data_IF_815312270701
#
_entry.id   IF_815312270701
#
_cell.length_a   1.000
_cell.length_b   1.000
_cell.length_c   1.000
_cell.angle_alpha   90.00
_cell.angle_beta   90.00
_cell.angle_gamma   90.00
#
_symmetry.space_group_name_H-M   'P 1'
#
loop_
_entity.id
_entity.type
_entity.pdbx_description
1 polymer ?
#
# COMPACT_ATOMS: atom_id res chain seq x y z
N UNK A 1 37.17 -4.50 10.15
CA UNK A 1 38.21 -3.48 10.18
C UNK A 1 39.33 -3.90 11.06
N UNK A 2 40.56 -4.05 11.05
CA UNK A 2 41.46 -4.62 12.03
C UNK A 2 42.34 -2.62 12.15
N UNK A 3 42.07 -2.62 13.69
CA UNK A 3 43.01 -1.77 14.22
C UNK A 3 44.29 -1.83 14.41
N UNK A 4 45.70 -1.22 13.56
CA UNK A 4 46.76 -1.56 13.88
C UNK A 4 47.82 -0.34 14.43
N UNK A 5 48.42 -0.29 15.36
CA UNK A 5 49.24 0.93 16.30
C UNK A 5 50.22 1.19 14.25
N UNK A 6 50.82 0.16 13.68
CA UNK A 6 51.74 0.45 12.60
C UNK A 6 50.95 1.77 11.60
N UNK A 7 49.72 0.86 11.11
CA UNK A 7 49.47 0.27 9.71
C UNK A 7 47.61 1.72 9.77
N UNK A 8 47.49 1.84 11.22
CA UNK A 8 46.30 2.50 10.93
C UNK A 8 45.14 1.26 11.10
N UNK A 9 44.15 1.94 10.06
CA UNK A 9 42.97 1.51 10.03
C UNK A 9 43.06 0.14 9.01
N UNK A 10 42.78 -0.85 8.57
CA UNK A 10 42.70 -2.04 7.92
C UNK A 10 42.14 -2.83 7.34
N UNK A 11 41.56 -3.02 6.23
CA UNK A 11 40.68 -3.55 5.93
C UNK A 11 40.78 -5.18 5.89
N UNK A 12 40.15 -5.80 5.89
CA UNK A 12 40.08 -7.83 6.46
C UNK A 12 40.17 -7.94 5.07
N UNK A 13 41.13 -9.05 4.80
CA UNK A 13 41.04 -9.55 3.71
C UNK A 13 39.72 -10.26 3.46
N UNK A 14 39.29 -10.11 1.74
CA UNK A 14 38.78 -10.80 1.27
C UNK A 14 38.30 -12.49 1.10
N UNK A 15 39.98 -13.00 1.13
CA UNK A 15 39.37 -14.39 1.81
C UNK A 15 39.20 -14.60 3.22
N UNK A 16 38.88 -13.87 4.03
CA UNK A 16 38.99 -14.01 5.63
C UNK A 16 37.60 -13.61 5.96
N UNK A 17 36.60 -13.47 4.88
CA UNK A 17 35.05 -12.78 4.72
C UNK A 17 34.26 -14.30 4.41
N UNK A 18 32.98 -14.17 5.11
CA UNK A 18 32.18 -13.34 6.14
C UNK A 18 33.07 -13.59 7.53
N UNK A 19 33.37 -12.45 8.29
CA UNK A 19 33.93 -12.35 9.29
C UNK A 19 32.87 -13.17 10.24
N UNK A 20 32.96 -13.96 10.98
CA UNK A 20 31.77 -14.43 11.96
C UNK A 20 32.06 -13.79 13.58
N UNK A 21 31.08 -13.48 14.13
CA UNK A 21 31.35 -13.09 15.29
C UNK A 21 31.62 -14.46 16.17
N UNK A 22 32.13 -14.22 17.59
CA UNK A 22 32.11 -15.29 18.70
C UNK A 22 30.79 -15.89 18.85
N UNK A 23 30.62 -17.31 19.10
CA UNK A 23 30.18 -17.83 19.99
C UNK A 23 30.14 -17.34 21.69
N UNK A 24 29.15 -16.87 22.26
CA UNK A 24 28.84 -16.37 23.55
C UNK A 24 27.72 -16.95 24.15
N UNK A 25 27.83 -17.66 25.34
CA UNK A 25 26.59 -17.85 26.06
C UNK A 25 25.43 -16.70 25.99
N UNK A 26 26.09 -15.14 26.52
CA UNK A 26 25.37 -13.88 26.76
C UNK A 26 26.27 -12.72 26.33
N UNK A 27 25.66 -12.05 25.43
CA UNK A 27 26.22 -10.54 25.46
C UNK A 27 25.50 -9.64 26.76
N UNK A 28 26.47 -8.85 27.33
CA UNK A 28 26.01 -8.15 28.31
C UNK A 28 26.66 -7.08 27.92
N UNK A 29 25.95 -5.81 28.33
CA UNK A 29 26.36 -4.52 28.25
C UNK A 29 27.73 -4.34 29.55
N UNK A 30 28.61 -3.97 28.64
CA UNK A 30 30.08 -3.40 29.44
C UNK A 30 30.23 -1.89 30.69
N UNK A 31 29.20 -1.51 30.55
CA UNK A 31 28.83 -0.15 31.63
C UNK A 31 29.27 0.45 31.12
N UNK A 32 30.70 0.62 30.22
CA UNK A 32 31.53 1.49 29.86
C UNK A 32 31.07 2.29 28.49
N UNK A 33 30.26 1.99 27.76
CA UNK A 33 29.37 2.42 26.85
C UNK A 33 30.68 1.90 25.40
N UNK A 34 31.18 0.61 25.54
CA UNK A 34 31.62 0.21 24.59
C UNK A 34 31.12 -1.21 24.23
N UNK A 35 31.11 -1.57 23.14
CA UNK A 35 29.99 -2.88 22.53
C UNK A 35 30.86 -3.61 23.84
N UNK A 36 29.48 -4.90 23.76
CA UNK A 36 29.79 -6.46 24.48
C UNK A 36 30.88 -7.34 24.14
N UNK A 37 31.14 -6.91 22.46
CA UNK A 37 32.66 -7.51 21.67
C UNK A 37 33.95 -7.23 22.14
N UNK A 38 34.10 -5.99 22.80
CA UNK A 38 35.12 -5.50 23.06
C UNK A 38 35.99 -6.15 24.61
N UNK A 39 34.65 -6.72 25.48
CA UNK A 39 35.09 -7.73 26.22
C UNK A 39 35.71 -9.12 26.01
N UNK A 40 35.49 -9.32 24.84
CA UNK A 40 36.30 -10.82 24.39
C UNK A 40 37.12 -10.98 23.66
N UNK A 41 38.31 -10.91 24.56
CA UNK A 41 39.34 -11.11 24.21
C UNK A 41 40.16 -11.77 23.18
N UNK A 42 39.48 -12.69 22.93
CA UNK A 42 40.07 -13.92 22.25
C UNK A 42 39.44 -13.45 20.52
N UNK A 43 38.65 -12.98 20.28
CA UNK A 43 38.22 -12.67 19.01
C UNK A 43 38.11 -11.00 18.80
N UNK A 44 38.94 -10.06 19.77
CA UNK A 44 39.43 -8.54 19.90
C UNK A 44 40.67 -8.44 19.09
N UNK A 45 41.55 -9.43 19.67
CA UNK A 45 43.02 -9.76 19.18
C UNK A 45 43.51 -10.49 18.52
N UNK A 46 43.53 -9.60 17.51
CA UNK A 46 44.46 -10.40 15.81
C UNK A 46 45.83 -10.07 15.20
N UNK A 47 46.05 -9.94 14.14
CA UNK A 47 47.26 -9.57 13.59
C UNK A 47 47.04 -8.70 12.65
N UNK A 48 47.83 -7.63 12.41
CA UNK A 48 47.27 -6.94 11.29
C UNK A 48 47.78 -7.54 10.07
N UNK A 49 46.85 -7.93 8.68
CA UNK A 49 46.69 -8.76 7.54
C UNK A 49 47.96 -7.82 6.62
N UNK A 50 48.51 -6.34 7.07
CA UNK A 50 49.11 -6.01 6.41
C UNK A 50 51.19 -5.95 6.84
N UNK A 51 50.98 -5.65 7.97
CA UNK A 51 52.50 -5.91 8.44
C UNK A 51 52.85 -6.92 9.70
N UNK A 52 51.55 -7.90 9.75
CA UNK A 52 51.30 -8.84 10.86
C UNK A 52 52.17 -8.54 12.06
N UNK A 53 51.92 -7.11 12.89
CA UNK A 53 51.93 -7.04 13.89
C UNK A 53 50.54 -7.10 14.33
N UNK A 54 50.81 -7.18 16.35
CA UNK A 54 48.98 -7.11 16.95
C UNK A 54 48.59 -5.97 17.00
N UNK A 55 47.42 -6.48 17.15
CA UNK A 55 46.11 -5.32 16.60
C UNK A 55 44.67 -5.82 16.52
N UNK A 56 43.96 -4.80 16.64
CA UNK A 56 42.70 -5.28 17.27
C UNK A 56 41.76 -5.06 16.27
N UNK A 57 40.56 -6.03 16.29
CA UNK A 57 39.56 -5.90 15.64
C UNK A 57 38.26 -4.79 16.15
N UNK A 58 37.82 -4.07 14.93
CA UNK A 58 37.17 -3.13 15.22
C UNK A 58 36.13 -3.66 16.27
N UNK A 59 35.14 -3.42 17.18
CA UNK A 59 34.25 -3.60 18.19
C UNK A 59 32.99 -3.22 17.82
N UNK A 60 32.82 -1.92 17.49
CA UNK A 60 31.87 -1.06 17.12
C UNK A 60 31.14 -1.84 15.90
N UNK A 61 29.98 -2.82 15.61
CA UNK A 61 29.38 -3.05 14.43
C UNK A 61 28.52 -1.90 14.25
N UNK A 62 28.12 -1.76 12.58
CA UNK A 62 27.27 -0.76 11.99
C UNK A 62 26.26 -0.79 12.59
N UNK A 63 25.45 0.05 12.60
CA UNK A 63 23.73 0.75 13.64
C UNK A 63 23.35 -0.79 12.97
N UNK A 64 22.03 -1.02 13.69
CA UNK A 64 20.90 -2.24 12.52
C UNK A 64 20.19 -1.91 11.78
N UNK A 65 20.79 -0.79 11.09
CA UNK A 65 20.44 -0.22 9.79
C UNK A 65 21.29 -0.26 8.64
N UNK A 66 22.25 -0.87 8.93
CA UNK A 66 23.43 -1.36 8.21
C UNK A 66 22.88 -2.13 6.56
N UNK A 67 22.26 -3.05 7.24
CA UNK A 67 21.59 -4.05 6.02
C UNK A 67 20.36 -3.94 5.53
N UNK A 68 19.50 -2.82 6.26
CA UNK A 68 18.53 -2.05 5.64
C UNK A 68 18.72 -0.73 4.88
N UNK A 69 20.04 -0.51 4.79
CA UNK A 69 20.19 0.92 4.14
C UNK A 69 20.34 0.38 2.58
N UNK A 70 20.47 -0.71 2.11
CA UNK A 70 20.82 -1.19 0.30
C UNK A 70 19.30 -2.41 -0.09
N UNK A 71 18.51 -2.84 1.13
CA UNK A 71 18.43 -4.00 0.75
C UNK A 71 17.15 -4.30 -0.74
N UNK A 72 17.06 -2.67 -0.86
CA UNK A 72 16.07 -2.42 -2.57
C UNK A 72 16.80 -2.95 -3.48
N UNK A 73 18.44 -2.69 -3.28
CA UNK A 73 19.12 -3.40 -4.33
C UNK A 73 19.08 -4.79 -4.60
N UNK A 74 19.08 -5.51 -3.53
CA UNK A 74 19.46 -7.12 -3.38
C UNK A 74 17.72 -7.64 -3.94
N UNK A 75 16.73 -6.67 -3.88
CA UNK A 75 15.35 -7.07 -3.72
C UNK A 75 15.18 -7.38 -5.43
N UNK A 76 16.07 -6.44 -6.07
CA UNK A 76 15.88 -6.04 -7.46
C UNK A 76 16.57 -7.72 -8.22
N UNK A 77 17.90 -8.18 -7.50
CA UNK A 77 18.96 -8.83 -8.26
C UNK A 77 19.10 -10.34 -6.17
N UNK A 78 18.01 -10.46 -5.90
CA UNK A 78 18.40 -11.60 -4.72
C UNK A 78 19.11 -12.52 -5.13
N UNK A 79 19.16 -13.30 -6.50
CA UNK A 79 19.95 -14.52 -7.01
C UNK A 79 21.48 -14.08 -7.24
N UNK A 80 21.91 -13.13 -7.07
CA UNK A 80 23.40 -12.44 -7.84
C UNK A 80 24.32 -12.52 -6.33
N UNK A 81 24.68 -13.88 -6.93
CA UNK A 81 26.18 -14.20 -5.80
C UNK A 81 28.04 -14.10 -6.05
N UNK A 82 27.76 -13.22 -7.77
CA UNK A 82 29.06 -12.59 -7.98
C UNK A 82 29.24 -11.29 -7.83
N UNK A 83 27.85 -10.35 -7.60
CA UNK A 83 27.98 -8.89 -7.33
C UNK A 83 27.08 -8.24 -6.49
N UNK A 84 26.95 -6.85 -6.35
CA UNK A 84 25.98 -6.40 -5.19
C UNK A 84 24.52 -6.39 -5.64
N UNK A 85 24.85 -6.12 -7.35
CA UNK A 85 23.54 -5.47 -7.91
C UNK A 85 23.95 -5.79 -9.36
N UNK A 86 23.39 -6.66 -10.57
CA UNK A 86 23.61 -6.49 -11.87
C UNK A 86 23.06 -4.81 -12.15
N UNK A 87 24.19 -4.35 -12.67
CA UNK A 87 24.44 -2.90 -13.08
C UNK A 87 22.80 -2.99 -14.02
N UNK A 88 22.53 -3.59 -14.94
CA UNK A 88 21.47 -3.18 -15.73
C UNK A 88 20.06 -3.35 -15.18
N UNK A 89 20.12 -4.41 -14.29
CA UNK A 89 18.90 -4.48 -13.67
C UNK A 89 18.55 -3.01 -12.37
N UNK A 90 19.34 -3.05 -11.64
CA UNK A 90 19.74 -1.50 -11.36
C UNK A 90 18.93 -0.87 -11.74
N UNK A 91 19.55 -0.46 -13.13
CA UNK A 91 19.31 0.78 -13.83
C UNK A 91 18.12 0.58 -14.64
N UNK A 92 17.35 -0.10 -14.88
CA UNK A 92 16.13 -0.17 -15.32
C UNK A 92 15.19 0.04 -14.00
N UNK A 93 15.47 -0.72 -12.69
CA UNK A 93 14.26 -0.97 -11.98
C UNK A 93 14.13 0.18 -10.62
N UNK A 94 15.40 0.65 -10.61
CA UNK A 94 16.01 2.34 -9.42
C UNK A 94 15.61 3.09 -10.56
N UNK A 95 15.79 4.40 -9.29
CA UNK A 95 15.43 4.37 -7.99
C UNK A 95 14.13 3.97 -7.86
N UNK A 96 13.71 4.04 -6.58
CA UNK A 96 12.22 3.18 -6.09
C UNK A 96 11.50 4.19 -6.10
N UNK A 97 10.21 4.25 -6.69
CA UNK A 97 9.07 4.63 -7.15
C UNK A 97 8.76 5.26 -6.05
N UNK A 98 8.28 4.93 -4.88
CA UNK A 98 7.94 5.40 -3.33
C UNK A 98 8.29 4.87 -2.16
N UNK A 99 8.97 5.80 -2.08
CA UNK A 99 9.18 5.21 0.35
C UNK A 99 7.90 5.70 0.93
N UNK A 100 7.45 4.55 1.59
CA UNK A 100 6.35 4.75 2.75
C UNK A 100 6.72 4.75 3.70
N UNK A 101 6.54 5.62 5.03
CA UNK A 101 7.05 4.92 6.25
C UNK A 101 7.07 6.14 7.00
N UNK A 102 7.45 6.46 8.31
CA UNK A 102 7.35 7.40 9.47
C UNK A 102 8.55 8.31 9.96
N UNK A 103 8.00 9.41 9.73
CA UNK A 103 8.82 10.79 9.91
C UNK A 103 10.19 10.26 10.75
N UNK A 104 10.47 9.49 11.52
CA UNK A 104 11.11 9.08 12.76
C UNK A 104 12.75 8.63 11.38
N UNK A 105 12.43 7.86 10.79
CA UNK A 105 13.37 7.14 9.67
C UNK A 105 13.97 8.67 8.59
N UNK A 106 13.25 10.08 9.00
CA UNK A 106 14.61 10.88 8.15
C UNK A 106 15.43 10.81 8.65
N UNK A 107 16.36 10.56 10.14
CA UNK A 107 17.27 10.63 10.59
C UNK A 107 17.75 9.16 11.00
N UNK A 108 17.00 8.11 10.29
CA UNK A 108 17.88 6.93 10.75
C UNK A 108 17.75 6.00 9.63
N UNK A 109 16.68 5.45 8.86
CA UNK A 109 16.97 4.62 7.37
C UNK A 109 17.03 5.50 6.43
N UNK A 110 16.35 6.49 5.95
CA UNK A 110 16.72 7.16 4.92
C UNK A 110 18.22 8.24 4.96
N UNK A 111 18.32 8.65 6.17
CA UNK A 111 20.14 9.16 6.33
C UNK A 111 21.08 7.91 5.52
N UNK A 112 20.69 7.11 5.97
CA UNK A 112 21.69 5.76 5.48
C UNK A 112 21.53 4.88 4.57
N UNK A 113 20.59 4.87 4.03
CA UNK A 113 20.00 4.86 2.67
C UNK A 113 20.86 5.37 1.68
N UNK A 114 20.22 6.99 1.90
CA UNK A 114 20.79 7.72 0.57
C UNK A 114 22.96 7.49 1.69
N UNK A 115 23.22 7.78 2.31
CA UNK A 115 24.48 7.50 2.13
C UNK A 115 25.07 6.39 1.78
N UNK A 116 24.58 5.35 1.49
CA UNK A 116 25.11 4.24 1.36
C UNK A 116 24.46 4.35 -0.54
N UNK A 117 23.79 4.83 -0.81
CA UNK A 117 23.30 5.28 -2.58
C UNK A 117 24.15 6.08 -3.23
N UNK A 118 24.31 7.05 -2.49
CA UNK A 118 25.69 8.26 -2.79
C UNK A 118 27.17 8.10 -3.25
N UNK A 119 27.50 6.76 -1.99
CA UNK A 119 29.06 6.42 -1.72
C UNK A 119 28.62 4.95 -3.16
N UNK A 120 28.02 4.16 -3.56
CA UNK A 120 27.98 3.30 -4.30
C UNK A 120 27.82 4.07 -5.73
N UNK A 121 26.77 5.04 -6.08
CA UNK A 121 27.30 6.19 -6.67
C UNK A 121 28.76 6.73 -7.14
N UNK A 122 29.23 6.95 -6.34
CA UNK A 122 30.96 7.93 -6.11
C UNK A 122 31.59 6.82 -6.88
N UNK A 123 31.71 5.25 -6.30
CA UNK A 123 32.44 4.40 -6.93
C UNK A 123 31.73 3.81 -8.15
N UNK A 124 31.10 3.95 -8.59
CA UNK A 124 30.96 3.73 -10.26
C UNK A 124 29.56 2.30 -10.40
N UNK A 125 29.00 1.77 -8.70
CA UNK A 125 28.36 0.63 -8.31
C UNK A 125 27.20 0.73 -9.38
N UNK A 126 26.67 1.99 -9.10
CA UNK A 126 25.02 2.46 -9.50
C UNK A 126 25.05 3.78 -10.55
N UNK A 127 24.17 4.06 -10.84
CA UNK A 127 23.81 5.44 -12.22
C UNK A 127 23.20 6.65 -11.00
N UNK A 128 22.62 6.59 -10.07
CA UNK A 128 21.51 6.92 -9.42
C UNK A 128 22.15 7.31 -8.06
N UNK A 129 22.16 8.26 -8.08
CA UNK A 129 22.41 9.53 -6.64
C UNK A 129 21.33 9.72 -5.11
N UNK A 130 20.05 9.29 -5.46
CA UNK A 130 19.15 8.67 -4.57
C UNK A 130 18.48 7.49 -4.63
N UNK A 131 18.21 6.94 -3.41
CA UNK A 131 17.41 5.30 -3.21
C UNK A 131 15.87 5.92 -3.66
N UNK A 132 14.97 6.85 -3.71
CA UNK A 132 13.24 7.30 -3.68
C UNK A 132 13.48 8.25 -4.48
N UNK A 133 12.69 8.20 -5.44
CA UNK A 133 12.05 9.33 -6.46
C UNK A 133 10.86 9.71 -5.53
N UNK A 134 9.82 9.29 -4.42
CA UNK A 134 9.23 10.11 -4.10
C UNK A 134 9.15 9.43 -2.36
N UNK A 135 8.68 10.57 -1.49
CA UNK A 135 8.69 10.35 -0.03
C UNK A 135 7.42 10.21 0.21
N UNK A 136 6.92 9.62 0.98
CA UNK A 136 5.45 9.63 1.79
C UNK A 136 5.35 9.48 3.14
N UNK A 137 5.15 10.30 4.11
CA UNK A 137 5.31 10.27 5.72
C UNK A 137 3.78 9.89 5.71
N UNK A 138 3.67 8.43 6.34
CA UNK A 138 2.67 8.29 6.82
C UNK A 138 2.25 8.81 8.84
N UNK A 139 0.94 8.75 8.67
CA UNK A 139 0.80 9.32 10.56
C UNK A 139 0.52 7.77 11.14
N UNK A 140 0.47 7.64 12.55
CA UNK A 140 0.49 6.97 13.52
C UNK A 140 -1.01 6.63 14.01
N UNK A 141 -1.31 5.31 13.71
CA UNK A 141 -2.60 4.49 14.61
C UNK A 141 -2.29 4.69 16.08
N UNK A 142 -2.91 5.46 16.67
CA UNK A 142 -2.75 5.54 18.09
C UNK A 142 -3.62 4.87 19.01
N UNK A 143 -3.55 4.65 19.45
CA UNK A 143 -4.39 3.70 21.23
C UNK A 143 -5.58 5.16 21.27
N UNK A 144 -6.28 4.48 22.52
CA UNK A 144 -7.31 5.45 22.95
C UNK A 144 -6.76 7.01 23.43
N UNK A 145 -7.67 7.48 23.44
CA UNK A 145 -6.51 9.22 24.05
C UNK A 145 -6.10 9.59 23.33
N UNK A 146 -5.52 8.99 22.05
CA UNK A 146 -4.20 9.27 21.12
C UNK A 146 -2.83 9.35 21.74
N UNK A 147 -2.53 7.98 22.72
CA UNK A 147 -1.41 7.39 23.02
C UNK A 147 -0.82 6.34 22.65
N UNK A 148 0.53 6.68 21.98
CA UNK A 148 1.00 5.94 21.02
C UNK A 148 0.88 4.13 21.90
N UNK A 149 0.41 3.32 21.33
CA UNK A 149 0.54 1.72 21.20
C UNK A 149 1.65 1.57 21.79
N UNK A 150 2.48 0.58 22.73
CA UNK A 150 3.17 0.23 23.54
C UNK A 150 2.79 -1.31 24.05
N UNK A 151 4.13 -1.89 23.84
CA UNK A 151 3.90 -3.42 24.96
C UNK A 151 3.81 -2.94 26.72
N UNK A 152 4.78 -2.11 26.78
CA UNK A 152 4.71 -1.60 28.22
C UNK A 152 3.16 -0.71 28.75
N UNK A 153 2.44 -0.68 27.72
CA UNK A 153 1.49 0.38 28.82
C UNK A 153 0.19 -0.69 28.13
N UNK A 154 0.49 -1.89 27.76
CA UNK A 154 -0.76 -2.93 27.79
C UNK A 154 -1.94 -2.02 27.10
N UNK A 155 -1.79 -1.38 25.87
CA UNK A 155 -2.64 -0.87 24.91
C UNK A 155 -2.36 -0.90 23.51
N UNK A 156 -1.35 -1.99 23.33
CA UNK A 156 -1.40 -2.33 22.18
C UNK A 156 -2.84 -3.55 21.77
N UNK A 157 -3.13 -3.40 20.13
CA UNK A 157 -3.66 -3.98 19.74
C UNK A 157 -3.49 -5.43 18.63
N UNK A 158 -3.69 -6.87 18.81
CA UNK A 158 -2.93 -7.44 18.10
C UNK A 158 -4.12 -7.85 16.90
N UNK A 159 -3.11 -7.48 16.03
CA UNK A 159 -3.60 -8.19 14.25
C UNK A 159 -4.38 -9.52 14.52
N UNK A 160 -3.55 -10.51 15.65
CA UNK A 160 -3.48 -11.94 14.93
C UNK A 160 -5.04 -11.97 15.97
N UNK A 161 -5.93 -11.56 16.96
CA UNK A 161 -7.12 -11.36 17.28
C UNK A 161 -8.19 -10.72 16.31
N UNK A 162 -7.49 -10.20 15.57
CA UNK A 162 -8.78 -9.49 14.12
C UNK A 162 -8.98 -10.16 13.48
N UNK A 163 -7.45 -10.71 13.12
CA UNK A 163 -7.78 -11.45 11.70
C UNK A 163 -8.39 -12.66 12.25
N UNK A 164 -8.50 -13.72 13.21
CA UNK A 164 -9.08 -14.29 13.71
C UNK A 164 -10.81 -14.07 13.59
N UNK A 165 -11.05 -12.78 14.11
CA UNK A 165 -12.42 -12.59 14.44
C UNK A 165 -13.21 -11.97 13.34
N UNK A 166 -12.36 -11.23 12.13
CA UNK A 166 -13.00 -10.55 11.22
C UNK A 166 -12.15 -10.78 10.05
N UNK A 167 -11.63 -11.44 9.54
CA UNK A 167 -10.67 -11.81 8.31
C UNK A 167 -9.45 -10.36 8.45
N UNK A 168 -8.47 -11.47 7.70
CA UNK A 168 -7.37 -10.28 6.83
C UNK A 168 -7.55 -9.09 6.27
N UNK A 169 -8.58 -9.74 5.40
CA UNK A 169 -9.56 -8.25 4.39
C UNK A 169 -9.87 -7.17 5.01
N UNK A 170 -10.80 -7.55 6.06
CA UNK A 170 -11.15 -6.87 7.12
C UNK A 170 -9.78 -5.76 7.69
N UNK A 171 -9.32 -6.53 8.36
CA UNK A 171 -8.07 -5.65 9.12
C UNK A 171 -7.22 -4.33 8.01
N UNK A 172 -7.23 -4.94 6.63
CA UNK A 172 -6.33 -4.45 5.79
C UNK A 172 -7.28 -3.22 5.04
N UNK A 173 -8.29 -3.59 4.97
CA UNK A 173 -9.57 -2.69 4.80
C UNK A 173 -9.46 -1.12 5.87
N UNK A 174 -9.78 -1.83 6.76
CA UNK A 174 -10.09 -0.96 7.42
C UNK A 174 -8.58 0.27 8.57
N UNK A 175 -7.65 -0.30 8.33
CA UNK A 175 -6.31 0.47 8.32
C UNK A 175 -6.26 1.54 7.32
N UNK A 176 -7.01 1.09 6.11
CA UNK A 176 -6.72 1.97 5.33
C UNK A 176 -7.80 3.36 5.15
N UNK A 177 -8.70 2.68 5.80
CA UNK A 177 -9.97 3.39 5.92
C UNK A 177 -10.11 4.53 7.23
N UNK A 178 -9.27 3.88 8.08
CA UNK A 178 -9.62 5.03 9.57
C UNK A 178 -9.18 6.21 9.31
N UNK A 179 -8.40 6.97 8.25
CA UNK A 179 -8.34 8.40 8.32
C UNK A 179 -7.18 8.56 7.18
N UNK A 180 -7.03 9.88 6.63
CA UNK A 180 -5.82 9.99 5.75
C UNK A 180 -4.49 9.67 6.11
N UNK A 181 -3.86 8.95 5.17
CA UNK A 181 -2.77 8.19 5.57
C UNK A 181 -1.49 8.84 5.77
N UNK A 182 -1.86 10.09 5.71
CA UNK A 182 -0.49 11.18 5.75
C UNK A 182 -0.87 11.74 7.82
N UNK A 183 -2.04 11.34 8.46
CA UNK A 183 -2.53 12.21 9.68
C UNK A 183 -2.45 11.20 10.79
N UNK A 184 -2.25 11.20 11.96
CA UNK A 184 -2.39 10.53 13.14
C UNK A 184 -4.18 10.24 13.64
N UNK A 185 -4.03 8.49 13.56
CA UNK A 185 -5.66 8.47 13.86
C UNK A 185 -5.55 7.35 15.13
N UNK A 186 -6.82 7.43 15.75
CA UNK A 186 -7.08 6.98 17.05
C UNK A 186 -7.84 5.31 16.55
N UNK A 187 -7.36 4.66 16.95
CA UNK A 187 -7.76 2.99 16.82
C UNK A 187 -9.18 3.18 17.70
N UNK A 188 -10.13 2.62 16.85
CA UNK A 188 -11.91 2.43 17.32
C UNK A 188 -11.71 0.69 16.69
N UNK A 189 -12.38 0.20 17.83
CA UNK A 189 -12.73 -1.65 18.14
C UNK A 189 -13.63 -1.76 17.28
N UNK A 190 -14.85 -0.56 17.04
CA UNK A 190 -16.03 -0.71 16.08
C UNK A 190 -16.09 -0.44 14.88
N UNK A 191 -15.00 0.12 14.59
CA UNK A 191 -14.86 0.57 13.11
C UNK A 191 -14.49 -0.65 11.87
N UNK A 192 -13.83 -1.40 12.20
CA UNK A 192 -13.50 -2.63 11.66
C UNK A 192 -15.20 -3.60 11.04
N UNK A 193 -15.81 -3.40 12.30
CA UNK A 193 -17.33 -4.02 12.30
C UNK A 193 -17.49 -3.37 10.84
N UNK A 194 -18.03 -1.98 10.81
CA UNK A 194 -18.37 -1.54 9.26
C UNK A 194 -17.53 -2.13 8.26
N UNK A 195 -16.57 -2.14 8.37
CA UNK A 195 -15.80 -2.81 7.14
C UNK A 195 -16.03 -3.81 6.63
N UNK A 196 -16.32 -4.74 7.47
CA UNK A 196 -16.36 -6.77 7.79
C UNK A 196 -18.23 -6.64 7.26
N UNK A 197 -18.88 -5.72 8.02
CA UNK A 197 -20.39 -5.88 7.61
C UNK A 197 -20.00 -5.20 5.53
N UNK A 198 -19.82 -4.09 5.38
CA UNK A 198 -19.19 -3.87 3.94
C UNK A 198 -18.84 -5.19 2.73
N UNK A 199 -18.13 -6.19 3.21
CA UNK A 199 -17.21 -7.07 2.48
C UNK A 199 -17.96 -8.46 2.60
N UNK A 200 -19.04 -8.22 3.69
CA UNK A 200 -19.93 -9.08 3.78
C UNK A 200 -21.35 -8.85 2.95
N UNK A 201 -21.69 -8.09 2.78
CA UNK A 201 -22.52 -6.95 1.99
C UNK A 201 -22.24 -7.46 0.10
N UNK A 202 -20.86 -6.86 -0.15
CA UNK A 202 -20.65 -7.04 -1.52
C UNK A 202 -20.10 -8.48 -2.07
N UNK A 203 -19.63 -9.44 -0.61
CA UNK A 203 -19.97 -10.73 -1.15
C UNK A 203 -21.06 -11.51 -1.70
N UNK A 204 -22.37 -11.00 -0.74
CA UNK A 204 -23.69 -11.59 -0.86
C UNK A 204 -23.97 -10.95 -2.49
N UNK A 205 -23.71 -9.59 -2.75
CA UNK A 205 -24.27 -8.77 -3.80
C UNK A 205 -24.00 -9.77 -5.04
N UNK A 206 -22.31 -9.84 -4.74
CA UNK A 206 -21.56 -10.73 -6.02
C UNK A 206 -21.98 -12.12 -6.31
N UNK A 207 -22.30 -12.67 -5.71
CA UNK A 207 -23.16 -14.28 -5.61
C UNK A 207 -24.81 -14.43 -6.00
N UNK A 208 -25.27 -13.54 -5.47
CA UNK A 208 -26.52 -12.94 -5.68
C UNK A 208 -27.05 -12.99 -6.96
N UNK A 209 -26.05 -12.09 -7.95
CA UNK A 209 -26.32 -11.86 -9.21
C UNK A 209 -25.35 -12.73 -10.19
N UNK A 210 -23.66 -13.58 -10.10
CA UNK A 210 -22.92 -14.09 -10.64
C UNK A 210 -23.69 -15.02 -11.86
N UNK A 211 -24.60 -15.47 -11.69
CA UNK A 211 -25.08 -16.55 -12.06
C UNK A 211 -26.83 -15.84 -13.55
N UNK A 212 -26.53 -14.46 -13.08
CA UNK A 212 -27.61 -13.53 -13.45
C UNK A 212 -27.37 -13.25 -15.37
N UNK A 213 -28.03 -13.82 -16.48
CA UNK A 213 -27.84 -13.25 -17.99
C UNK A 213 -28.49 -11.94 -17.83
N UNK A 214 -27.87 -11.13 -16.84
CA UNK A 214 -28.87 -9.18 -16.76
C UNK A 214 -27.91 -8.65 -18.28
N UNK A 215 -28.57 -8.28 -18.89
CA UNK A 215 -27.45 -7.12 -19.98
C UNK A 215 -27.60 -5.96 -18.90
N UNK A 216 -26.19 -5.27 -18.95
CA UNK A 216 -25.32 -4.07 -18.89
C UNK A 216 -26.80 -2.90 -19.35
N UNK A 217 -27.80 -2.09 -18.34
CA UNK A 217 -28.18 -0.73 -18.68
C UNK A 217 -27.34 0.37 -18.62
N UNK A 218 -27.86 1.65 -19.34
CA UNK A 218 -27.07 2.61 -19.55
C UNK A 218 -27.01 3.04 -18.03
N UNK A 219 -27.57 2.76 -16.76
CA UNK A 219 -27.45 3.19 -15.57
C UNK A 219 -26.28 2.43 -15.03
N UNK A 220 -26.00 0.81 -15.19
CA UNK A 220 -24.97 0.21 -15.02
C UNK A 220 -23.76 0.25 -15.42
N UNK A 221 -23.65 0.86 -16.75
CA UNK A 221 -22.60 1.16 -17.46
C UNK A 221 -22.05 2.39 -17.10
N UNK A 222 -22.76 2.90 -16.83
CA UNK A 222 -22.15 4.82 -16.27
C UNK A 222 -21.56 4.80 -14.81
N UNK A 223 -22.10 3.59 -13.93
CA UNK A 223 -21.95 3.26 -12.84
C UNK A 223 -20.17 2.97 -12.57
N UNK A 224 -20.47 1.96 -13.31
CA UNK A 224 -19.00 0.96 -13.50
C UNK A 224 -17.68 2.19 -14.00
N UNK A 225 -18.19 2.88 -14.77
CA UNK A 225 -17.23 3.79 -15.39
C UNK A 225 -16.87 4.95 -14.65
N UNK A 226 -17.78 5.36 -13.79
CA UNK A 226 -17.64 6.25 -12.67
C UNK A 226 -17.02 5.71 -11.57
N UNK A 227 -17.12 4.19 -11.14
CA UNK A 227 -16.49 3.84 -10.33
C UNK A 227 -15.10 3.40 -10.85
N UNK A 228 -14.48 3.12 -12.09
CA UNK A 228 -13.24 3.14 -12.32
C UNK A 228 -12.67 4.60 -12.49
N UNK A 229 -13.15 5.21 -12.82
CA UNK A 229 -12.57 7.01 -13.02
C UNK A 229 -12.21 7.22 -11.39
N UNK A 230 -13.36 6.98 -10.42
CA UNK A 230 -12.85 7.70 -9.48
C UNK A 230 -11.85 6.54 -8.29
N UNK A 231 -12.66 5.34 -8.42
CA UNK A 231 -11.26 4.78 -7.84
C UNK A 231 -9.70 4.92 -8.23
N UNK A 232 -9.66 5.14 -9.66
CA UNK A 232 -8.13 5.05 -9.45
C UNK A 232 -7.70 6.57 -9.75
N UNK A 233 -8.83 7.85 -9.85
CA UNK A 233 -8.11 8.64 -9.60
C UNK A 233 -7.61 8.86 -7.95
N UNK A 234 -8.64 8.37 -6.93
CA UNK A 234 -8.15 8.40 -5.56
C UNK A 234 -7.13 7.75 -5.06
N UNK A 235 -7.07 6.58 -6.12
CA UNK A 235 -5.61 5.75 -5.79
C UNK A 235 -4.53 6.18 -6.37
N UNK A 236 -4.08 7.50 -7.56
CA UNK A 236 -2.93 8.12 -8.16
C UNK A 236 -2.51 9.33 -7.12
N UNK A 237 -3.71 9.86 -6.17
CA UNK A 237 -3.41 10.98 -5.33
C UNK A 237 -3.40 10.09 -4.16
N UNK A 238 -3.19 8.90 -4.20
CA UNK A 238 -2.75 8.45 -2.97
C UNK A 238 -3.67 8.44 -1.46
N UNK A 239 -4.89 8.99 -1.67
CA UNK A 239 -6.40 9.18 -0.46
C UNK A 239 -6.61 7.67 -0.27
N UNK A 240 -5.97 6.40 0.32
CA UNK A 240 -6.62 5.45 0.54
C UNK A 240 -7.94 5.17 1.14
N UNK A 241 -8.16 6.23 2.52
CA UNK A 241 -9.61 6.19 2.84
C UNK A 241 -10.19 6.37 2.45
N UNK A 242 -10.41 7.77 1.13
CA UNK A 242 -11.45 7.50 0.07
C UNK A 242 -11.79 7.11 -0.80
N UNK A 243 -11.03 5.44 -1.24
CA UNK A 243 -10.98 5.08 -1.71
C UNK A 243 -12.22 3.58 -1.18
N UNK A 244 -11.70 3.65 -0.17
CA UNK A 244 -12.88 2.30 0.39
C UNK A 244 -13.75 3.23 0.86
N UNK A 245 -14.33 4.36 1.36
CA UNK A 245 -15.55 5.15 1.04
C UNK A 245 -16.41 4.89 -0.09
N UNK A 246 -15.12 5.13 -1.24
CA UNK A 246 -15.68 4.55 -2.78
C UNK A 246 -16.89 3.39 -2.78
N UNK A 247 -15.65 2.37 -2.54
CA UNK A 247 -15.78 1.06 -2.76
C UNK A 247 -17.56 1.00 -1.72
N UNK A 248 -17.24 1.93 -0.43
CA UNK A 248 -19.17 1.40 0.33
C UNK A 248 -19.94 2.06 0.00
N UNK A 249 -19.48 3.58 -1.27
CA UNK A 249 -20.74 4.16 -1.91
C UNK A 249 -21.46 3.27 -2.81
N UNK A 250 -20.08 2.75 -4.19
CA UNK A 250 -20.52 2.40 -4.97
C UNK A 250 -21.44 0.51 -4.63
N UNK A 251 -20.81 0.25 -3.83
CA UNK A 251 -22.04 -1.12 -3.19
C UNK A 251 -22.85 -0.78 -2.83
N UNK A 252 -24.01 0.16 -2.42
CA UNK A 252 -24.87 0.70 -1.66
C UNK A 252 -25.61 1.04 -3.33
N UNK A 253 -25.20 2.08 -4.24
CA UNK A 253 -25.41 1.86 -5.58
C UNK A 253 -26.24 0.87 -6.50
N UNK A 254 -25.33 -0.33 -6.48
CA UNK A 254 -25.20 -1.63 -6.80
C UNK A 254 -25.84 -2.58 -6.27
N UNK A 255 -26.49 -2.28 -5.36
CA UNK A 255 -27.53 -2.96 -3.91
C UNK A 255 -29.08 -2.55 -4.68
N UNK A 256 -28.90 -0.89 -4.92
CA UNK A 256 -29.95 -0.53 -4.99
C UNK A 256 -30.36 -1.28 -6.79
N UNK A 257 -29.54 -1.04 -7.91
CA UNK A 257 -29.43 -1.15 -9.08
C UNK A 257 -30.17 -2.98 -8.76
N UNK A 258 -29.24 -3.81 -8.26
CA UNK A 258 -29.40 -5.26 -8.03
C UNK A 258 -31.35 -5.59 -7.54
N UNK A 259 -31.67 -4.83 -6.94
CA UNK A 259 -33.19 -4.85 -7.13
C UNK A 259 -33.96 -4.47 -7.69
N UNK A 260 -33.49 -3.33 -8.40
CA UNK A 260 -34.33 -3.21 -9.76
C UNK A 260 -34.55 -4.10 -10.71
N UNK A 261 -33.05 -4.64 -11.16
CA UNK A 261 -32.91 -5.53 -12.27
C UNK A 261 -31.50 -6.82 -12.46
N UNK A 262 -31.05 -6.31 -11.25
CA UNK A 262 -30.33 -7.21 -11.21
C UNK A 262 -28.77 -6.30 -11.62
N UNK A 263 -27.71 -7.14 -11.01
CA UNK A 263 -26.26 -6.15 -11.93
C UNK A 263 -25.41 -7.19 -12.36
N UNK A 264 -25.18 -6.76 -13.75
CA UNK A 264 -24.54 -7.46 -14.91
C UNK A 264 -22.22 -7.86 -14.77
N UNK A 265 -22.32 -9.08 -14.74
CA UNK A 265 -21.18 -9.89 -14.61
C UNK A 265 -20.19 -9.10 -14.76
N UNK A 266 -19.91 -8.20 -15.81
CA UNK A 266 -18.85 -7.12 -16.43
C UNK A 266 -18.56 -6.09 -15.12
N UNK A 267 -19.82 -5.21 -14.54
CA UNK A 267 -19.88 -4.25 -13.69
C UNK A 267 -19.42 -5.08 -12.25
N UNK A 268 -19.55 -6.28 -11.76
CA UNK A 268 -19.31 -7.03 -10.69
C UNK A 268 -17.83 -7.57 -10.98
N UNK A 269 -17.38 -8.04 -12.12
CA UNK A 269 -15.46 -8.52 -12.10
C UNK A 269 -14.37 -7.42 -12.12
N UNK A 270 -15.70 -5.83 -12.82
CA UNK A 270 -14.91 -4.48 -12.95
C UNK A 270 -14.67 -3.99 -11.53
N UNK A 271 -15.62 -4.62 -10.05
CA UNK A 271 -15.74 -3.94 -8.76
C UNK A 271 -14.76 -4.98 -8.22
N UNK A 272 -14.72 -6.31 -8.04
CA UNK A 272 -13.51 -7.42 -8.02
C UNK A 272 -12.21 -7.61 -8.28
N UNK A 273 -11.76 -6.58 -9.62
CA UNK A 273 -10.36 -6.04 -10.11
C UNK A 273 -9.88 -4.93 -9.08
N UNK A 274 -10.83 -4.04 -9.04
CA UNK A 274 -10.37 -2.75 -8.28
C UNK A 274 -10.57 -2.94 -7.27
N UNK A 275 -11.26 -3.98 -6.55
CA UNK A 275 -11.11 -4.13 -4.54
C UNK A 275 -9.82 -5.08 -5.00
N UNK A 276 -9.35 -5.58 -5.36
CA UNK A 276 -8.01 -6.89 -5.22
C UNK A 276 -7.14 -6.51 -4.60
N UNK A 277 -6.52 -5.21 -4.92
CA UNK A 277 -4.78 -4.81 -4.23
C UNK A 277 -5.74 -4.79 -2.40
N UNK A 278 -7.00 -4.39 -2.12
CA UNK A 278 -7.27 -3.92 -0.68
C UNK A 278 -7.66 -5.19 0.39
N UNK A 279 -8.78 -6.00 -0.71
CA UNK A 279 -9.22 -7.55 -0.27
C UNK A 279 -8.86 -8.35 -0.97
N UNK A 280 -7.72 -8.86 -0.88
CA UNK A 280 -6.86 -10.24 -2.07
C UNK A 280 -8.00 -11.47 -2.16
N UNK A 281 -8.15 -11.46 -0.11
CA UNK A 281 -8.90 -13.22 -0.23
C UNK A 281 -10.31 -13.14 -1.06
N UNK A 282 -10.98 -11.84 -0.64
CA UNK A 282 -12.63 -12.19 -1.02
C UNK A 282 -12.23 -11.75 -2.77
N UNK A 283 -11.38 -11.23 -3.08
CA UNK A 283 -11.57 -10.73 -4.47
C UNK A 283 -11.16 -12.19 -5.20
N UNK A 284 -10.13 -13.09 -4.88
CA UNK A 284 -9.52 -14.07 -5.68
C UNK A 284 -10.72 -15.29 -5.29
N UNK A 285 -11.44 -15.41 -4.40
CA UNK A 285 -12.85 -16.15 -4.01
C UNK A 285 -13.36 -15.88 -4.89
N UNK A 286 -13.95 -14.40 -5.16
CA UNK A 286 -14.97 -14.58 -5.96
C UNK A 286 -14.91 -14.49 -7.59
N UNK A 287 -13.32 -14.28 -7.87
CA UNK A 287 -13.18 -14.14 -9.33
C UNK A 287 -12.86 -15.75 -9.92
N UNK A 288 -12.42 -16.46 -9.08
CA UNK A 288 -13.18 -17.92 -8.96
C UNK A 288 -14.57 -18.12 -9.26
N UNK A 289 -15.07 -17.87 -8.04
CA UNK A 289 -16.75 -17.62 -8.23
C UNK A 289 -16.87 -17.43 -9.87
N UNK A 290 -16.49 -16.24 -9.94
CA UNK A 290 -17.13 -16.07 -11.57
C UNK A 290 -16.67 -16.78 -12.36
N UNK A 291 -15.99 -18.13 -12.55
CA UNK A 291 -15.68 -18.81 -13.33
C UNK A 291 -14.02 -18.80 -13.87
N UNK A 292 -12.77 -17.85 -13.29
CA UNK A 292 -11.59 -17.70 -13.66
C UNK A 292 -11.09 -18.37 -13.41
N UNK A 293 -10.22 -19.37 -13.54
CA UNK A 293 -9.01 -19.99 -13.46
C UNK A 293 -7.81 -19.46 -12.93
N UNK A 294 -7.56 -17.96 -13.65
CA UNK A 294 -6.08 -17.59 -13.45
C UNK A 294 -6.64 -16.91 -11.85
N UNK A 295 -5.32 -15.89 -11.48
CA UNK A 295 -5.62 -15.37 -10.55
C UNK A 295 -6.39 -13.78 -10.61
N UNK A 296 -6.89 -13.09 -9.78
CA UNK A 296 -7.66 -12.23 -9.75
C UNK A 296 -6.03 -10.78 -10.15
N UNK A 297 -5.03 -11.04 -9.79
CA UNK A 297 -4.13 -9.74 -9.84
C UNK A 297 -3.34 -10.19 -11.59
N UNK A 298 -3.85 -11.07 -12.09
CA UNK A 298 -3.06 -11.30 -13.59
C UNK A 298 -4.13 -10.61 -14.28
N UNK A 299 -5.16 -10.06 -14.23
CA UNK A 299 -6.52 -8.75 -14.94
C UNK A 299 -5.62 -7.72 -14.80
N UNK A 300 -6.27 -6.86 -16.20
CA UNK A 300 -5.94 -5.96 -16.35
C UNK A 300 -6.51 -4.93 -15.84
N UNK A 301 -6.08 -3.80 -15.06
CA UNK A 301 -6.69 -2.74 -14.35
C UNK A 301 -7.99 -2.28 -15.23
N UNK A 302 -9.00 -1.99 -14.77
CA UNK A 302 -10.21 -1.60 -15.78
C UNK A 302 -10.02 0.04 -16.31
N UNK A 303 -10.50 0.16 -17.50
CA UNK A 303 -10.06 1.68 -18.01
C UNK A 303 -11.69 2.06 -18.29
N UNK A 304 -11.99 3.37 -18.26
CA UNK A 304 -13.17 4.20 -18.30
C UNK A 304 -13.57 5.24 -19.30
N UNK A 305 -14.10 4.91 -19.53
CA UNK A 305 -14.68 6.65 -20.90
C UNK A 305 -15.31 7.46 -20.10
N UNK A 306 -15.26 8.82 -20.39
CA UNK A 306 -15.53 9.86 -20.05
C UNK A 306 -17.15 9.93 -20.47
N UNK A 307 -17.06 9.42 -22.31
CA UNK A 307 -18.36 9.75 -22.47
C UNK A 307 -19.83 8.67 -21.85
N UNK A 308 -19.42 7.55 -21.38
CA UNK A 308 -19.92 6.96 -21.25
C UNK A 308 -20.66 7.19 -19.30
N UNK A 309 -19.81 8.01 -19.00
CA UNK A 309 -20.12 8.77 -17.19
C UNK A 309 -21.03 10.01 -17.12
N UNK A 310 -21.31 10.65 -18.22
CA UNK A 310 -22.14 11.92 -18.50
C UNK A 310 -23.46 11.05 -18.36
N UNK A 311 -24.42 12.18 -17.57
CA UNK A 311 -25.54 12.01 -16.97
C UNK A 311 -26.75 12.55 -18.38
N UNK A 312 -27.58 12.57 -18.51
CA UNK A 312 -28.64 12.69 -20.01
C UNK A 312 -28.81 13.46 -19.86
N UNK A 313 -28.30 14.91 -20.73
CA UNK A 313 -28.47 16.29 -20.91
C UNK A 313 -30.26 16.44 -21.02
N UNK A 314 -30.78 17.13 -19.90
CA UNK A 314 -32.30 17.70 -19.70
C UNK A 314 -32.35 18.90 -20.24
N UNK A 315 -32.92 18.41 -21.52
CA UNK A 315 -33.11 19.83 -22.46
C UNK A 315 -34.48 20.58 -21.43
N UNK A 316 -34.51 21.86 -20.56
CA UNK A 316 -35.40 22.61 -20.24
C UNK A 316 -35.35 23.70 -20.96
N UNK A 317 -36.66 23.43 -21.54
CA UNK A 317 -37.21 24.50 -22.75
C UNK A 317 -38.21 25.28 -22.28
N UNK A 318 -37.74 26.46 -22.53
CA UNK A 318 -38.47 27.52 -21.78
C UNK A 318 -39.68 28.07 -22.35
N UNK A 319 -40.80 27.96 -21.60
CA UNK A 319 -42.13 28.31 -21.97
C UNK A 319 -41.98 29.47 -22.09
N UNK A 320 -42.87 29.88 -23.23
CA UNK A 320 -43.05 31.17 -24.04
C UNK A 320 -44.67 31.17 -22.88
N UNK A 321 -44.89 32.12 -22.16
CA UNK A 321 -46.16 32.65 -21.45
C UNK A 321 -47.20 33.19 -22.36
N UNK A 322 -48.10 32.45 -22.97
CA UNK A 322 -49.46 33.05 -23.44
C UNK A 322 -50.04 33.48 -22.17
N UNK A 323 -51.30 34.43 -22.10
CA UNK A 323 -51.47 34.62 -20.87
C UNK A 323 -52.43 33.52 -20.29
N UNK A 324 -52.30 33.34 -19.20
CA UNK A 324 -53.04 33.14 -18.09
C UNK A 324 -52.84 31.28 -17.28
N UNK A 325 -52.05 30.76 -18.02
CA UNK A 325 -51.29 29.27 -17.27
C UNK A 325 -50.34 29.72 -17.49
N UNK A 326 -49.11 29.29 -16.51
CA UNK A 326 -48.07 28.54 -16.03
C UNK A 326 -47.59 26.58 -16.08
N UNK A 327 -47.06 26.61 -17.25
CA UNK A 327 -46.92 25.03 -17.15
C UNK A 327 -45.60 24.38 -17.32
N UNK A 328 -44.84 23.72 -16.43
CA UNK A 328 -43.61 23.65 -16.68
C UNK A 328 -43.49 22.14 -17.31
N UNK A 329 -42.95 22.15 -18.38
CA UNK A 329 -43.11 20.96 -19.60
C UNK A 329 -41.43 20.53 -19.37
N UNK A 330 -40.78 19.09 -18.83
CA UNK A 330 -39.69 18.42 -18.95
C UNK A 330 -39.75 17.50 -19.91
N UNK A 331 -39.06 17.46 -21.01
CA UNK A 331 -38.84 16.63 -21.37
C UNK A 331 -37.85 16.02 -21.42
N UNK A 332 -37.67 14.15 -21.40
CA UNK A 332 -36.33 13.45 -21.26
C UNK A 332 -36.23 13.04 -22.71
N UNK A 333 -34.89 13.02 -23.24
CA UNK A 333 -34.15 12.72 -24.62
C UNK A 333 -34.33 10.92 -24.34
N UNK A 334 -35.07 10.05 -24.96
CA UNK A 334 -35.23 8.79 -24.98
C UNK A 334 -36.55 8.06 -24.65
N UNK A 335 -37.59 8.47 -24.03
CA UNK A 335 -38.79 7.72 -24.40
C UNK A 335 -39.56 8.52 -24.92
N UNK A 336 -41.00 7.90 -25.33
CA UNK A 336 -41.93 7.96 -26.67
C UNK A 336 -43.06 8.72 -25.27
N UNK A 337 -42.78 10.01 -25.40
CA UNK A 337 -44.38 10.28 -24.86
C UNK A 337 -44.93 9.85 -23.81
N UNK A 338 -44.41 10.69 -22.38
CA UNK A 338 -45.50 10.91 -20.91
C UNK A 338 -44.88 12.41 -21.26
N UNK A 339 -46.64 12.85 -21.24
CA UNK A 339 -46.70 14.28 -20.80
C UNK A 339 -46.80 14.13 -19.54
N UNK A 340 -45.76 14.78 -18.40
CA UNK A 340 -46.04 14.97 -17.12
C UNK A 340 -46.57 16.83 -16.63
N UNK A 341 -47.79 16.75 -17.09
CA UNK A 341 -48.47 18.46 -16.45
C UNK A 341 -48.47 18.45 -14.91
N UNK A 342 -48.03 19.30 -14.29
CA UNK A 342 -48.39 19.72 -12.91
C UNK A 342 -49.41 20.84 -12.88
N UNK A 343 -49.89 20.90 -12.09
CA UNK A 343 -51.03 22.52 -12.17
C UNK A 343 -49.86 23.06 -10.86
N UNK A 344 -49.86 24.29 -11.10
CA UNK A 344 -48.87 24.97 -10.18
C UNK A 344 -50.35 25.75 -9.10
N UNK A 345 -49.93 25.77 -7.86
CA UNK A 345 -50.93 26.16 -6.85
C UNK A 345 -50.44 27.47 -6.66
#
# INVERSE_FOLDING_TARGET
IVHCPKCGAVPVPEEELPLLLPEVEKYQPTGTGESPLADITEWVNTTCPCCGAPAKRETNTMPQWAGSSWYFLRYVDNKNDKELVNREKADKYLPVDMYIGGVEHAVLHLLYSRFYTKFLNDIGVIDFDEPFKKLFNQGMITGKNGIKMSKSKGNVVSPDDLVRDYGCDSLRIYELFVGPPELDSEWDDKGIEGVNRFLKRFWKLALDNKDNDVKATSELIKVRHKLVHDITNRLNSFSLNTVISGFMEYNNKLMELSKKGGVDKETLETYIILLAPFAPHVSEELWEQFGHTDSVFHATWPEYDEEAMKDDEIEILPLQFTFGMSSLVVRLQGEPHHDLSFPCL
#
